data_IF_643731890828
#
_entry.id   IF_643731890828
#
_cell.length_a   1.000
_cell.length_b   1.000
_cell.length_c   1.000
_cell.angle_alpha   90.00
_cell.angle_beta   90.00
_cell.angle_gamma   90.00
#
_symmetry.space_group_name_H-M   'P 1'
#
loop_
_entity.id
_entity.type
_entity.pdbx_description
1 polymer ?
#
# COMPACT_ATOMS: atom_id res chain seq x y z
N UNK A 1 -55.72 -63.25 44.33
CA UNK A 1 -56.63 -63.19 44.95
C UNK A 1 -57.40 -61.90 43.85
N UNK A 2 -58.06 -63.02 42.49
CA UNK A 2 -59.97 -63.22 42.32
C UNK A 2 -60.03 -62.34 41.64
N UNK A 3 -60.67 -62.61 40.93
CA UNK A 3 -61.07 -63.38 39.65
C UNK A 3 -61.84 -63.28 38.23
N UNK A 4 -61.81 -64.00 37.17
CA UNK A 4 -62.58 -63.86 35.76
C UNK A 4 -63.71 -63.54 36.69
N UNK A 5 -65.27 -64.08 35.16
CA UNK A 5 -64.97 -64.04 33.89
C UNK A 5 -65.97 -63.81 33.28
N UNK A 6 -66.85 -63.79 32.19
CA UNK A 6 -67.58 -64.31 30.95
C UNK A 6 -68.15 -63.19 30.44
N UNK A 7 -67.57 -63.08 29.16
CA UNK A 7 -68.80 -64.04 27.64
C UNK A 7 -69.63 -63.19 27.30
N UNK A 8 -70.20 -63.03 26.30
CA UNK A 8 -70.91 -63.54 24.97
C UNK A 8 -71.08 -62.47 23.70
N UNK A 9 -70.26 -63.29 23.03
CA UNK A 9 -71.03 -64.28 21.59
C UNK A 9 -72.27 -63.05 21.12
N UNK A 10 -72.20 -62.86 19.45
CA UNK A 10 -72.95 -63.68 18.16
C UNK A 10 -73.48 -61.91 18.01
N UNK A 11 -73.55 -61.34 16.93
CA UNK A 11 -74.83 -61.35 15.71
C UNK A 11 -73.60 -60.66 14.63
N UNK A 12 -73.73 -61.36 13.66
CA UNK A 12 -73.66 -60.94 12.26
C UNK A 12 -74.35 -60.68 11.32
N UNK A 13 -73.61 -59.34 10.46
CA UNK A 13 -74.80 -58.93 9.64
C UNK A 13 -73.42 -58.02 8.63
N UNK A 14 -74.11 -58.81 7.58
CA UNK A 14 -73.49 -58.31 6.04
C UNK A 14 -73.55 -56.87 5.73
N UNK A 15 -72.86 -55.44 5.80
CA UNK A 15 -73.28 -54.60 4.72
C UNK A 15 -71.93 -54.58 3.88
N UNK A 16 -72.50 -55.28 2.74
CA UNK A 16 -71.44 -54.45 1.46
C UNK A 16 -71.28 -52.95 1.26
N UNK A 17 -70.14 -52.44 1.49
CA UNK A 17 -70.15 -50.69 1.46
C UNK A 17 -69.06 -51.01 0.43
N UNK A 18 -69.71 -50.08 -0.78
CA UNK A 18 -68.99 -49.83 -1.84
C UNK A 18 -68.26 -48.91 -1.27
N UNK A 19 -66.95 -49.32 -1.54
CA UNK A 19 -65.60 -48.23 -1.36
C UNK A 19 -65.14 -47.83 -2.72
N UNK A 20 -64.92 -46.52 -2.91
CA UNK A 20 -64.95 -45.25 -4.11
C UNK A 20 -63.53 -45.57 -4.29
N UNK A 21 -62.86 -46.41 -4.95
CA UNK A 21 -61.81 -46.58 -5.41
C UNK A 21 -61.21 -45.29 -6.14
N UNK A 22 -60.28 -44.63 -5.16
CA UNK A 22 -59.77 -43.57 -5.49
C UNK A 22 -58.70 -43.50 -6.82
N UNK A 23 -59.00 -43.63 -8.00
CA UNK A 23 -57.96 -43.64 -8.86
C UNK A 23 -56.74 -42.33 -8.58
N UNK A 24 -56.17 -42.78 -8.29
CA UNK A 24 -54.94 -42.11 -8.12
C UNK A 24 -54.80 -41.59 -9.54
N UNK A 25 -54.54 -40.34 -9.75
CA UNK A 25 -54.20 -39.95 -11.07
C UNK A 25 -52.71 -40.15 -11.03
N UNK A 26 -51.96 -40.25 -12.08
CA UNK A 26 -51.06 -40.60 -12.76
C UNK A 26 -50.23 -38.96 -13.07
N UNK A 27 -49.53 -38.45 -12.57
CA UNK A 27 -49.21 -37.28 -13.09
C UNK A 27 -48.50 -37.34 -14.37
N UNK A 28 -49.36 -36.49 -14.81
CA UNK A 28 -49.19 -36.06 -16.32
C UNK A 28 -47.87 -36.51 -16.20
N UNK A 29 -47.29 -36.49 -17.84
CA UNK A 29 -45.89 -36.30 -17.65
C UNK A 29 -45.22 -34.86 -17.94
N UNK A 30 -44.82 -34.63 -16.66
CA UNK A 30 -44.23 -33.54 -16.86
C UNK A 30 -43.09 -33.22 -18.36
N UNK A 31 -43.98 -32.21 -18.32
CA UNK A 31 -43.48 -31.78 -20.12
C UNK A 31 -41.63 -30.96 -20.05
N UNK A 32 -41.10 -30.66 -20.97
CA UNK A 32 -39.53 -30.65 -20.66
C UNK A 32 -39.64 -29.49 -19.74
N UNK A 33 -38.30 -29.57 -18.66
CA UNK A 33 -37.98 -29.00 -18.09
C UNK A 33 -37.65 -27.68 -18.54
N UNK A 34 -38.30 -26.54 -17.87
CA UNK A 34 -38.09 -25.24 -18.21
C UNK A 34 -36.75 -24.81 -17.83
N UNK A 35 -35.68 -24.53 -18.25
CA UNK A 35 -34.97 -23.61 -17.83
C UNK A 35 -34.40 -22.24 -18.20
N UNK A 36 -33.37 -21.88 -17.90
CA UNK A 36 -32.60 -20.41 -18.31
C UNK A 36 -31.84 -20.53 -18.92
N UNK A 37 -31.48 -20.10 -19.97
CA UNK A 37 -30.36 -19.67 -20.36
C UNK A 37 -29.70 -18.79 -20.69
N UNK A 38 -28.25 -18.89 -21.20
CA UNK A 38 -27.83 -17.27 -21.13
C UNK A 38 -26.90 -18.01 -22.44
N UNK A 39 -26.71 -16.52 -23.59
CA UNK A 39 -25.92 -16.66 -24.63
C UNK A 39 -24.50 -16.29 -24.38
N UNK A 40 -23.31 -17.27 -24.66
CA UNK A 40 -22.33 -17.24 -24.67
C UNK A 40 -21.56 -15.86 -25.32
N UNK A 41 -21.19 -14.77 -24.83
CA UNK A 41 -20.75 -13.83 -25.33
C UNK A 41 -19.29 -13.12 -25.07
N UNK A 42 -18.40 -12.98 -25.89
CA UNK A 42 -17.05 -11.96 -25.47
C UNK A 42 -17.54 -11.14 -24.70
N UNK A 43 -17.13 -11.20 -23.31
CA UNK A 43 -17.12 -10.00 -22.28
C UNK A 43 -15.79 -9.41 -22.22
N UNK A 44 -15.66 -8.11 -21.73
CA UNK A 44 -14.53 -7.67 -21.24
C UNK A 44 -14.04 -7.62 -20.00
N UNK A 45 -13.55 -8.30 -19.29
CA UNK A 45 -13.45 -8.40 -18.12
C UNK A 45 -11.62 -7.69 -17.45
N UNK A 46 -11.68 -7.07 -16.61
CA UNK A 46 -10.30 -6.30 -15.55
C UNK A 46 -9.94 -7.86 -14.83
N UNK A 47 -8.57 -8.32 -15.31
CA UNK A 47 -8.14 -9.55 -14.89
C UNK A 47 -7.48 -8.79 -14.06
N UNK A 48 -7.90 -9.37 -12.24
CA UNK A 48 -7.22 -8.92 -10.79
C UNK A 48 -6.54 -10.10 -10.20
N UNK A 49 -5.61 -9.78 -9.91
CA UNK A 49 -4.63 -11.07 -8.99
C UNK A 49 -4.85 -10.36 -7.46
N UNK A 50 -5.30 -11.41 -6.60
CA UNK A 50 -5.18 -10.59 -5.33
C UNK A 50 -3.38 -11.03 -4.53
N UNK A 51 -3.25 -10.20 -3.41
CA UNK A 51 -1.79 -10.52 -2.90
C UNK A 51 -2.04 -9.81 -1.20
N UNK A 52 -1.95 -10.45 -0.33
CA UNK A 52 -1.07 -9.96 1.21
C UNK A 52 -0.12 -8.82 0.80
N UNK A 53 -0.60 -7.81 0.98
CA UNK A 53 0.92 -6.71 1.43
C UNK A 53 0.77 -5.94 2.61
N UNK A 54 1.38 -4.91 2.82
CA UNK A 54 1.94 -4.20 3.78
C UNK A 54 2.34 -2.82 3.14
N UNK A 55 0.93 -1.74 3.84
CA UNK A 55 1.48 -0.57 3.58
C UNK A 55 2.65 0.02 4.38
N UNK A 56 3.93 1.11 3.76
CA UNK A 56 4.83 1.33 4.38
C UNK A 56 5.12 3.03 4.14
N UNK A 57 5.29 3.83 5.16
CA UNK A 57 6.01 4.77 4.82
C UNK A 57 7.55 5.48 3.62
N UNK A 58 7.37 6.22 2.82
CA UNK A 58 8.30 6.52 2.18
C UNK A 58 9.51 6.92 3.40
N UNK A 59 9.63 7.67 3.48
CA UNK A 59 10.44 8.07 4.62
C UNK A 59 10.29 7.51 6.47
N UNK A 60 11.40 7.71 6.77
CA UNK A 60 11.35 7.63 7.96
C UNK A 60 12.63 7.60 8.78
N UNK A 61 12.51 8.77 9.64
CA UNK A 61 13.26 9.17 9.78
C UNK A 61 13.43 9.22 11.73
N UNK A 62 14.40 9.04 12.34
CA UNK A 62 15.11 8.92 13.78
C UNK A 62 15.58 10.20 14.01
N UNK A 63 14.66 11.05 15.13
CA UNK A 63 15.49 12.16 15.68
C UNK A 63 16.29 11.87 16.65
N UNK A 64 17.48 12.49 16.57
CA UNK A 64 18.51 12.04 17.47
C UNK A 64 19.04 13.11 17.99
N UNK A 65 19.48 13.99 18.78
CA UNK A 65 19.95 14.80 19.46
C UNK A 65 21.82 14.85 19.19
N UNK A 66 22.02 15.88 18.38
CA UNK A 66 23.80 16.00 17.83
C UNK A 66 24.77 16.47 18.63
N UNK A 67 24.19 17.52 19.84
CA UNK A 67 25.11 17.95 21.08
C UNK A 67 24.15 17.53 21.91
N UNK A 68 25.46 17.82 23.22
CA UNK A 68 24.94 17.56 24.38
C UNK A 68 23.99 18.70 25.68
N UNK A 69 22.86 18.82 25.68
CA UNK A 69 22.50 19.52 26.45
C UNK A 69 21.16 18.95 26.96
N UNK A 70 21.04 19.96 27.92
CA UNK A 70 19.01 19.67 28.34
C UNK A 70 17.81 20.26 27.29
N UNK A 71 16.91 19.40 27.76
CA UNK A 71 15.97 19.04 26.70
C UNK A 71 15.15 20.58 27.24
N UNK A 72 14.76 21.65 26.60
CA UNK A 72 14.35 22.48 27.45
C UNK A 72 12.72 22.97 27.34
N UNK A 73 12.45 22.42 25.67
CA UNK A 73 10.71 22.43 25.37
C UNK A 73 10.56 21.46 24.51
N UNK A 74 9.73 21.09 24.17
CA UNK A 74 8.97 20.14 22.88
C UNK A 74 8.11 20.82 22.46
N UNK A 75 8.09 21.58 20.91
CA UNK A 75 7.20 22.37 20.67
C UNK A 75 6.60 21.88 19.59
N UNK A 76 5.80 20.45 19.62
CA UNK A 76 4.86 19.57 19.00
C UNK A 76 4.15 18.82 19.88
N UNK A 77 2.77 18.23 19.11
CA UNK A 77 2.02 17.40 20.32
C UNK A 77 2.34 15.79 19.81
N UNK A 78 2.11 15.09 20.43
CA UNK A 78 2.57 13.81 19.89
C UNK A 78 1.70 13.04 18.74
N UNK A 79 1.79 12.42 17.62
CA UNK A 79 0.94 12.41 16.91
C UNK A 79 0.61 13.11 15.40
N UNK A 80 1.01 14.12 16.04
CA UNK A 80 0.45 15.14 14.54
C UNK A 80 1.61 15.15 13.28
N UNK A 81 0.62 15.73 12.56
CA UNK A 81 1.51 16.33 11.24
C UNK A 81 2.65 17.19 11.41
N UNK A 82 3.90 17.26 11.24
CA UNK A 82 4.77 18.55 11.11
C UNK A 82 5.57 18.55 9.48
N UNK A 83 5.26 19.78 9.27
CA UNK A 83 6.10 20.36 8.17
C UNK A 83 7.53 20.09 8.23
N UNK A 84 8.51 19.93 7.14
CA UNK A 84 9.56 20.39 6.97
C UNK A 84 10.12 21.46 7.61
N UNK A 85 11.32 21.64 8.50
CA UNK A 85 11.91 23.00 9.04
C UNK A 85 11.02 23.39 9.96
N UNK A 86 9.76 22.83 10.49
CA UNK A 86 9.36 22.70 11.70
C UNK A 86 9.91 22.57 13.12
N UNK A 87 10.01 23.70 14.09
CA UNK A 87 11.03 23.20 15.22
C UNK A 87 10.16 22.24 16.43
N UNK A 88 10.88 21.17 15.99
CA UNK A 88 10.29 20.12 17.13
C UNK A 88 11.06 19.91 18.52
N UNK A 89 12.22 20.16 18.65
CA UNK A 89 12.82 20.11 20.26
C UNK A 89 13.72 21.62 19.94
N UNK A 90 13.66 22.10 21.42
CA UNK A 90 14.29 23.18 21.56
C UNK A 90 15.64 23.03 22.56
N UNK A 91 16.86 22.70 22.55
CA UNK A 91 18.07 22.53 23.54
C UNK A 91 18.33 23.58 23.71
N UNK A 92 18.93 23.81 25.28
CA UNK A 92 19.39 24.74 26.09
C UNK A 92 20.94 24.93 25.21
N UNK A 93 19.95 26.80 24.91
CA UNK A 93 21.45 27.40 23.78
C UNK A 93 22.09 28.43 24.63
N UNK A 94 22.43 29.01 26.15
CA UNK A 94 23.14 29.85 26.43
C UNK A 94 24.32 29.72 26.43
N UNK A 95 25.13 27.91 26.26
CA UNK A 95 26.71 27.43 26.49
C UNK A 95 27.40 27.83 25.02
N UNK A 96 25.94 27.57 24.36
CA UNK A 96 26.74 27.06 22.39
C UNK A 96 26.88 28.52 21.90
N UNK A 97 25.85 29.76 22.43
CA UNK A 97 25.79 31.01 22.19
C UNK A 97 26.85 31.75 22.79
N UNK A 98 27.45 31.45 23.77
CA UNK A 98 28.20 32.17 24.69
C UNK A 98 29.85 31.26 23.73
N UNK A 99 30.05 30.64 23.29
CA UNK A 99 31.35 29.90 22.26
C UNK A 99 31.07 30.48 20.89
N UNK A 100 30.22 30.84 20.57
CA UNK A 100 29.64 31.59 19.64
C UNK A 100 30.19 32.64 19.41
N UNK A 101 30.08 33.25 20.42
CA UNK A 101 30.43 34.60 20.80
C UNK A 101 32.23 35.26 21.05
N UNK A 102 32.40 33.96 21.56
CA UNK A 102 33.59 34.02 22.30
C UNK A 102 34.75 33.95 21.01
N UNK A 103 34.21 32.84 20.37
CA UNK A 103 34.90 32.74 18.90
C UNK A 103 34.97 33.85 17.96
N UNK A 104 33.56 34.86 17.54
CA UNK A 104 33.38 36.03 17.05
C UNK A 104 34.56 37.10 17.54
N UNK A 105 34.83 37.35 18.91
CA UNK A 105 35.08 38.05 19.36
C UNK A 105 37.03 37.75 18.67
N UNK A 106 37.53 36.50 18.72
CA UNK A 106 38.83 36.20 18.69
C UNK A 106 38.72 36.64 16.84
N UNK A 107 37.98 36.05 16.12
CA UNK A 107 37.97 36.63 14.73
C UNK A 107 38.27 38.09 14.76
N UNK A 108 37.35 38.51 14.83
CA UNK A 108 37.81 40.07 14.95
C UNK A 108 38.76 40.87 15.96
N UNK A 109 39.21 39.65 16.72
CA UNK A 109 40.86 40.91 16.98
C UNK A 109 42.16 40.34 16.02
N UNK A 110 41.56 38.79 15.57
CA UNK A 110 42.65 38.54 14.44
C UNK A 110 42.71 39.58 13.05
N UNK A 111 41.66 39.54 12.77
CA UNK A 111 40.89 40.39 11.54
C UNK A 111 41.63 42.00 11.68
N UNK A 112 41.78 42.50 12.96
CA UNK A 112 42.44 43.71 13.61
C UNK A 112 44.11 43.74 12.93
N UNK A 113 44.44 42.68 13.93
CA UNK A 113 46.07 42.45 13.87
C UNK A 113 46.42 42.01 12.19
N UNK A 114 45.23 41.40 11.47
CA UNK A 114 45.89 41.14 9.98
C UNK A 114 45.81 42.43 9.08
N UNK A 115 44.64 43.58 9.50
CA UNK A 115 44.68 44.56 8.82
C UNK A 115 45.93 45.88 9.22
N UNK A 116 46.07 45.26 10.28
CA UNK A 116 47.74 46.33 11.16
C UNK A 116 48.80 45.58 10.17
N UNK A 117 49.01 44.48 9.74
CA UNK A 117 50.34 43.62 9.17
C UNK A 117 50.18 43.79 7.79
N UNK A 118 48.78 44.41 6.79
CA UNK A 118 48.45 44.87 5.94
C UNK A 118 49.20 46.19 5.59
N UNK A 119 48.97 46.91 6.59
CA UNK A 119 49.33 48.27 6.63
C UNK A 119 51.02 48.52 6.49
N UNK A 120 51.40 47.47 7.80
CA UNK A 120 52.95 47.72 7.64
C UNK A 120 53.72 47.09 6.27
N UNK A 121 53.22 45.94 6.03
CA UNK A 121 53.12 45.54 3.99
C UNK A 121 53.82 46.76 3.24
N UNK A 122 52.47 47.06 2.80
CA UNK A 122 51.96 48.57 2.57
C UNK A 122 53.29 49.26 3.01
N UNK A 123 53.42 49.98 3.67
CA UNK A 123 54.58 50.97 4.36
C UNK A 123 55.88 50.16 3.88
N UNK A 124 56.14 48.87 4.43
CA UNK A 124 57.72 48.18 3.87
C UNK A 124 57.72 48.79 2.15
N UNK A 125 56.85 47.98 1.06
CA UNK A 125 57.19 48.09 0.20
C UNK A 125 57.11 49.30 -0.48
N UNK A 126 56.30 50.53 0.28
CA UNK A 126 56.49 52.09 -0.27
C UNK A 126 58.20 52.70 -0.11
N UNK A 127 58.35 52.65 0.94
CA UNK A 127 60.05 52.68 1.46
C UNK A 127 61.01 51.77 0.71
N UNK A 128 60.62 50.65 0.06
CA UNK A 128 61.59 49.68 -0.94
C UNK A 128 62.11 50.56 -2.38
N UNK A 129 60.73 51.50 -2.70
CA UNK A 129 61.23 52.21 -4.00
C UNK A 129 61.93 53.60 -3.24
N UNK A 130 62.39 53.44 -1.77
CA UNK A 130 63.40 54.64 -1.39
C UNK A 130 64.88 53.92 -1.51
N UNK A 131 66.00 54.66 -1.49
CA UNK A 131 67.41 54.19 -1.18
C UNK A 131 67.65 53.76 0.50
N UNK A 132 66.73 54.09 1.56
CA UNK A 132 66.28 53.00 2.44
C UNK A 132 65.43 52.31 2.77
N UNK A 133 65.03 51.50 1.62
CA UNK A 133 64.70 50.46 1.69
C UNK A 133 65.30 49.23 2.15
N UNK A 134 64.37 48.27 2.76
CA UNK A 134 65.88 46.42 2.78
C UNK A 134 64.87 45.64 2.69
N UNK A 135 64.80 44.89 1.58
CA UNK A 135 64.07 43.81 0.42
C UNK A 135 64.00 43.04 2.08
N UNK A 136 64.97 41.92 3.13
CA UNK A 136 64.81 41.32 3.84
C UNK A 136 63.44 41.73 4.78
N UNK A 137 63.16 43.58 4.87
CA UNK A 137 62.01 43.83 6.15
C UNK A 137 60.99 44.08 5.37
N UNK A 138 60.88 43.61 3.60
CA UNK A 138 59.42 43.70 2.96
C UNK A 138 59.00 41.95 3.13
N UNK A 139 60.34 40.85 2.98
CA UNK A 139 59.79 39.59 3.15
C UNK A 139 59.45 39.24 4.62
N UNK A 140 59.76 39.57 5.87
CA UNK A 140 60.01 39.55 6.87
C UNK A 140 58.18 40.27 7.06
N UNK A 141 57.41 41.18 6.41
CA UNK A 141 56.11 41.41 6.55
C UNK A 141 55.31 40.65 6.03
N UNK A 142 55.99 40.23 4.67
CA UNK A 142 54.79 39.29 3.93
C UNK A 142 54.97 37.98 4.60
N UNK A 143 55.80 37.76 4.93
CA UNK A 143 56.09 36.23 6.20
C UNK A 143 54.47 36.85 7.14
N UNK A 144 54.59 37.72 8.00
CA UNK A 144 53.91 37.88 8.82
C UNK A 144 52.24 38.21 8.75
N UNK A 145 52.26 38.99 7.72
CA UNK A 145 50.98 39.54 6.62
C UNK A 145 50.34 37.85 6.25
N UNK A 146 50.97 37.10 5.84
CA UNK A 146 50.65 35.79 5.59
C UNK A 146 50.28 34.74 6.85
N UNK A 147 51.29 35.10 7.56
CA UNK A 147 50.83 34.32 9.08
C UNK A 147 49.58 34.56 9.44
N UNK A 148 49.02 36.03 9.96
CA UNK A 148 47.83 36.33 10.15
C UNK A 148 46.52 36.18 9.59
N UNK A 149 46.74 35.65 8.20
CA UNK A 149 46.16 35.90 6.77
C UNK A 149 45.47 34.26 7.41
N UNK A 150 46.52 33.28 7.69
CA UNK A 150 46.04 31.93 8.00
C UNK A 150 45.18 31.89 9.34
N UNK A 151 45.84 32.59 10.11
CA UNK A 151 45.17 32.47 11.46
C UNK A 151 44.05 33.15 11.59
N UNK A 152 43.47 33.94 10.55
CA UNK A 152 42.28 34.57 10.50
C UNK A 152 41.33 33.35 10.14
N UNK A 153 41.61 33.06 9.19
CA UNK A 153 41.17 31.66 8.38
C UNK A 153 40.68 30.54 9.51
N UNK A 154 41.70 30.39 10.02
CA UNK A 154 41.24 29.26 11.62
C UNK A 154 40.44 29.61 12.71
N UNK A 155 40.36 30.96 12.68
CA UNK A 155 39.40 31.44 13.47
C UNK A 155 38.04 31.46 13.15
N UNK A 156 38.10 31.83 11.74
CA UNK A 156 36.61 31.86 11.15
C UNK A 156 35.92 29.95 10.92
N UNK A 157 37.19 29.37 10.86
CA UNK A 157 36.67 27.68 10.82
C UNK A 157 36.07 26.90 12.30
N UNK A 158 36.68 27.81 12.96
CA UNK A 158 36.43 27.52 14.88
C UNK A 158 34.89 28.01 14.92
N UNK A 159 34.93 29.53 14.72
CA UNK A 159 33.26 30.13 14.61
C UNK A 159 32.48 29.87 13.80
N UNK A 160 32.98 29.15 12.83
CA UNK A 160 31.70 28.15 11.89
C UNK A 160 31.32 26.78 12.53
N UNK A 161 32.26 26.11 13.60
CA UNK A 161 32.10 24.92 13.93
C UNK A 161 31.31 25.28 15.39
N UNK A 162 31.17 26.50 16.27
CA UNK A 162 30.38 26.98 16.88
C UNK A 162 29.38 27.32 16.57
N UNK A 163 29.05 27.65 15.38
CA UNK A 163 27.34 28.17 14.90
C UNK A 163 26.93 26.96 14.57
N UNK A 164 27.47 26.12 13.84
CA UNK A 164 27.28 24.38 13.37
C UNK A 164 26.23 24.12 14.95
N UNK A 165 27.51 24.07 15.79
CA UNK A 165 26.79 23.22 16.91
C UNK A 165 25.84 24.32 17.89
N UNK A 166 25.77 25.13 17.82
CA UNK A 166 24.10 26.09 18.11
C UNK A 166 23.65 25.94 17.30
N UNK A 167 23.20 26.15 15.79
CA UNK A 167 22.36 25.25 15.01
C UNK A 167 21.63 23.91 15.54
N UNK A 168 22.51 22.89 15.82
CA UNK A 168 22.13 21.76 16.50
C UNK A 168 21.42 21.66 17.80
N UNK A 169 21.18 22.42 18.22
CA UNK A 169 20.31 22.57 19.91
C UNK A 169 18.82 23.01 19.47
N UNK A 170 18.82 23.31 17.84
CA UNK A 170 17.69 23.22 17.20
C UNK A 170 16.92 21.83 16.51
N UNK A 171 16.19 21.43 17.07
CA UNK A 171 16.34 19.84 16.61
C UNK A 171 14.73 19.94 15.58
N UNK A 172 14.93 20.44 13.79
CA UNK A 172 14.05 20.57 13.25
C UNK A 172 13.40 19.19 12.52
N UNK A 173 12.14 19.21 11.68
CA UNK A 173 11.67 18.36 11.27
C UNK A 173 12.59 17.98 9.44
N UNK A 174 13.32 17.15 8.96
CA UNK A 174 13.79 16.62 8.49
C UNK A 174 13.26 16.31 6.79
N UNK A 175 11.94 16.17 6.91
CA UNK A 175 10.80 15.81 6.07
C UNK A 175 8.84 16.04 6.59
N UNK A 176 8.29 16.20 5.97
CA UNK A 176 6.92 16.33 6.52
C UNK A 176 6.58 15.02 6.83
N UNK A 177 5.55 15.26 7.56
CA UNK A 177 5.28 13.79 8.48
C UNK A 177 4.54 13.86 9.57
N UNK A 178 4.16 12.35 10.27
CA UNK A 178 3.55 12.44 11.27
C UNK A 178 4.75 12.17 12.63
N UNK A 179 4.70 12.55 13.39
CA UNK A 179 5.82 12.61 14.37
C UNK A 179 5.05 11.38 15.48
N UNK A 180 6.12 10.11 16.30
CA UNK A 180 5.76 10.03 17.19
C UNK A 180 5.49 9.83 18.42
N UNK A 181 5.24 9.55 19.17
CA UNK A 181 5.32 10.15 20.93
C UNK A 181 7.15 10.21 21.40
N UNK A 182 7.42 11.05 21.82
CA UNK A 182 9.23 11.47 22.66
C UNK A 182 8.62 10.45 23.66
N UNK A 183 10.19 9.92 23.35
CA UNK A 183 11.00 8.84 24.17
C UNK A 183 12.02 9.62 25.22
N UNK A 184 11.36 10.98 25.62
CA UNK A 184 12.19 11.83 26.25
C UNK A 184 11.71 13.01 26.66
N UNK A 185 12.00 13.54 28.09
CA UNK A 185 10.71 14.00 28.93
C UNK A 185 11.71 15.48 29.11
N UNK A 186 11.26 16.74 29.36
CA UNK A 186 11.44 17.93 29.12
C UNK A 186 12.72 18.04 30.59
N UNK A 187 13.56 18.95 30.51
CA UNK A 187 14.70 18.54 31.41
C UNK A 187 15.57 17.81 31.55
N UNK A 188 15.51 16.73 30.64
CA UNK A 188 16.35 15.54 30.82
C UNK A 188 17.80 16.09 29.97
N UNK A 189 18.90 15.56 30.35
CA UNK A 189 19.65 15.85 29.47
C UNK A 189 19.49 15.11 27.94
N UNK A 190 19.86 15.21 27.16
CA UNK A 190 19.97 14.97 25.39
C UNK A 190 21.37 14.97 25.10
N UNK A 191 21.90 14.17 24.17
CA UNK A 191 23.56 13.70 23.78
C UNK A 191 23.15 12.95 22.28
N UNK A 192 24.19 12.70 21.74
CA UNK A 192 24.24 11.61 20.46
C UNK A 192 24.09 10.37 20.85
N UNK A 193 24.74 10.05 22.21
CA UNK A 193 23.93 8.52 22.79
C UNK A 193 23.17 8.24 23.38
N UNK A 194 22.19 9.33 23.18
CA UNK A 194 20.87 9.39 23.92
C UNK A 194 19.70 8.32 23.38
N UNK A 195 20.42 8.24 22.13
CA UNK A 195 19.27 7.68 21.43
C UNK A 195 18.65 8.04 20.50
N UNK A 196 17.10 7.59 20.28
CA UNK A 196 16.00 8.34 19.32
C UNK A 196 14.62 9.09 20.39
N UNK A 197 15.09 10.34 19.56
CA UNK A 197 13.87 11.08 20.66
C UNK A 197 12.63 10.87 20.46
N UNK A 198 12.51 10.85 18.91
CA UNK A 198 11.03 10.51 18.42
C UNK A 198 11.48 10.17 16.70
N UNK A 199 10.21 9.49 16.14
CA UNK A 199 10.75 8.89 14.61
C UNK A 199 9.57 9.65 14.12
N UNK A 200 9.80 10.57 12.83
CA UNK A 200 9.39 11.09 11.83
C UNK A 200 8.91 10.27 10.85
N UNK A 201 7.66 10.05 10.05
CA UNK A 201 7.48 9.40 9.05
C UNK A 201 6.43 9.72 8.16
N UNK A 202 6.79 9.94 6.93
CA UNK A 202 6.14 10.43 6.24
C UNK A 202 4.92 9.36 5.98
N UNK A 203 3.65 10.75 5.55
CA UNK A 203 2.47 9.75 5.24
C UNK A 203 1.91 10.19 3.86
N UNK A 204 2.45 10.90 3.18
CA UNK A 204 1.67 11.10 1.48
C UNK A 204 2.61 11.33 1.04
N UNK A 205 3.05 10.56 -0.45
CA UNK A 205 2.42 9.16 -0.64
C UNK A 205 3.09 7.94 0.09
N UNK A 206 2.45 6.67 -0.14
CA UNK A 206 3.07 5.83 0.49
C UNK A 206 3.36 4.52 0.15
N UNK A 207 3.92 3.59 0.39
CA UNK A 207 4.21 2.25 -0.39
C UNK A 207 3.52 1.25 -0.07
N UNK A 208 3.04 0.86 -0.85
CA UNK A 208 2.45 -0.85 -1.08
C UNK A 208 3.44 -2.09 -1.32
N UNK A 209 3.53 -2.82 -0.30
CA UNK A 209 4.61 -3.51 -0.55
C UNK A 209 3.97 -4.79 -0.46
N UNK A 210 3.97 -6.09 -1.37
CA UNK A 210 3.73 -7.24 -1.58
C UNK A 210 4.58 -8.44 -2.49
N UNK A 211 4.82 -9.54 -1.55
CA UNK A 211 5.02 -10.09 -2.23
C UNK A 211 4.53 -11.19 -3.36
N UNK A 212 4.83 -11.59 -4.76
CA UNK A 212 4.66 -12.57 -5.91
C UNK A 212 5.48 -13.66 -5.74
N UNK A 213 4.66 -14.89 -5.94
CA UNK A 213 5.02 -15.99 -6.44
C UNK A 213 6.42 -16.11 -7.46
N UNK A 214 7.67 -16.19 -7.87
CA UNK A 214 7.96 -16.38 -9.04
C UNK A 214 7.65 -16.81 -9.95
N UNK A 215 6.74 -17.92 -10.22
CA UNK A 215 5.81 -18.74 -10.89
C UNK A 215 4.31 -17.40 -11.72
N UNK A 216 4.57 -16.71 -10.54
CA UNK A 216 3.31 -15.97 -10.91
C UNK A 216 3.85 -14.12 -11.30
N UNK A 217 4.83 -14.32 -10.90
CA UNK A 217 5.58 -12.99 -11.29
C UNK A 217 6.28 -13.48 -12.51
N UNK A 218 6.68 -14.53 -13.23
CA UNK A 218 6.98 -14.62 -14.67
C UNK A 218 5.75 -14.75 -15.72
N UNK A 219 4.41 -15.17 -15.43
CA UNK A 219 3.53 -14.81 -16.04
C UNK A 219 2.89 -13.82 -16.15
N UNK A 220 2.65 -12.99 -14.81
CA UNK A 220 2.56 -11.25 -14.97
C UNK A 220 3.52 -11.05 -15.95
N UNK A 221 4.78 -11.27 -15.58
CA UNK A 221 5.75 -9.85 -16.72
C UNK A 221 5.92 -10.25 -18.34
N UNK A 222 5.42 -11.67 -18.68
CA UNK A 222 4.87 -12.61 -19.91
C UNK A 222 3.50 -11.67 -20.25
N UNK A 223 2.70 -11.44 -19.57
CA UNK A 223 1.39 -10.66 -20.06
C UNK A 223 1.53 -9.10 -20.26
N UNK A 224 2.79 -8.75 -19.73
CA UNK A 224 2.15 -7.21 -19.19
C UNK A 224 3.67 -6.43 -19.78
N UNK A 225 4.71 -6.96 -19.49
CA UNK A 225 5.82 -6.19 -20.79
C UNK A 225 5.78 -6.24 -21.99
N UNK A 226 4.30 -6.90 -23.17
CA UNK A 226 4.31 -6.32 -24.50
C UNK A 226 3.30 -5.19 -24.23
N UNK A 227 2.64 -5.05 -23.29
CA UNK A 227 1.32 -3.65 -22.93
C UNK A 227 1.66 -2.83 -22.30
N UNK A 228 3.14 -2.26 -22.19
CA UNK A 228 4.13 -1.49 -21.47
C UNK A 228 4.81 -1.18 -19.96
N UNK A 229 4.54 -2.65 -19.45
CA UNK A 229 5.04 -2.78 -18.54
C UNK A 229 4.43 -2.49 -17.22
N UNK A 230 4.91 -1.73 -16.22
CA UNK A 230 4.56 -1.42 -15.24
C UNK A 230 3.47 -0.66 -15.24
N UNK A 231 3.16 0.46 -16.58
CA UNK A 231 2.09 1.00 -17.05
C UNK A 231 0.99 0.30 -17.55
N UNK A 232 0.99 -0.80 -17.91
CA UNK A 232 0.01 -1.66 -17.73
C UNK A 232 -0.66 -2.34 -16.65
N UNK A 233 -0.15 -1.96 -15.84
CA UNK A 233 -1.39 -2.23 -14.32
C UNK A 233 -1.66 -1.12 -13.17
N UNK A 234 -2.34 -1.53 -12.41
CA UNK A 234 -3.00 -0.50 -11.53
C UNK A 234 -3.25 -1.27 -10.22
N UNK A 235 -2.63 -0.81 -9.13
CA UNK A 235 -2.62 -1.31 -7.86
C UNK A 235 -3.69 -0.77 -7.08
N UNK A 236 -4.97 -1.53 -6.78
CA UNK A 236 -5.98 -1.19 -5.89
C UNK A 236 -5.81 -2.03 -4.49
N UNK A 237 -6.30 -1.40 -3.36
CA UNK A 237 -5.58 -1.76 -2.17
C UNK A 237 -7.49 -1.77 -1.31
N UNK A 238 -7.58 -3.06 -0.86
CA UNK A 238 -8.74 -3.58 0.08
C UNK A 238 -8.14 -3.25 1.18
N UNK A 239 -8.54 -2.41 2.10
CA UNK A 239 -9.00 -2.36 3.76
C UNK A 239 -9.05 -3.67 4.59
N UNK A 240 -8.51 -3.79 5.59
CA UNK A 240 -8.62 -4.84 6.28
C UNK A 240 -10.64 -4.78 6.96
N UNK A 241 -11.17 -3.86 6.24
CA UNK A 241 -12.51 -3.63 6.63
C UNK A 241 -13.45 -3.96 5.84
N UNK A 242 -12.91 -4.72 4.45
CA UNK A 242 -13.01 -5.11 3.44
C UNK A 242 -13.27 -4.09 2.42
N UNK A 243 -13.58 -3.09 2.63
CA UNK A 243 -13.29 -1.87 1.74
C UNK A 243 -12.33 -1.24 1.14
N UNK A 244 -13.12 -1.40 -0.51
CA UNK A 244 -11.73 -0.79 -1.52
C UNK A 244 -11.66 0.29 -1.52
N UNK A 245 -10.04 0.95 -1.18
CA UNK A 245 -9.67 2.01 -1.34
C UNK A 245 -9.49 2.69 -2.79
N UNK A 246 -9.97 4.08 -2.47
CA UNK A 246 -10.23 5.10 -3.78
C UNK A 246 -9.56 5.41 -4.35
N UNK A 247 -8.13 6.01 -3.94
CA UNK A 247 -6.67 5.99 -4.57
C UNK A 247 -6.82 4.88 -5.16
N UNK A 248 -5.78 4.94 -6.35
CA UNK A 248 -5.41 4.42 -7.49
C UNK A 248 -3.66 4.17 -7.14
N UNK A 249 -3.10 3.25 -7.04
CA UNK A 249 -1.64 3.30 -6.70
C UNK A 249 -0.92 2.30 -8.17
N UNK A 250 0.02 2.97 -8.14
CA UNK A 250 1.30 2.30 -9.69
C UNK A 250 2.13 1.24 -9.24
N UNK A 251 2.80 0.57 -10.10
CA UNK A 251 3.40 -0.19 -9.98
C UNK A 251 5.56 0.65 -10.11
N UNK A 252 5.83 0.71 -9.30
CA UNK A 252 7.00 1.69 -9.13
C UNK A 252 8.63 0.57 -9.03
N UNK A 253 8.45 -1.03 -8.67
CA UNK A 253 9.44 -1.57 -8.71
C UNK A 253 8.95 -2.91 -8.05
N UNK A 254 10.20 -3.43 -8.76
CA UNK A 254 10.15 -5.10 -9.12
C UNK A 254 11.40 -5.81 -8.17
N UNK A 255 11.48 -6.31 -7.11
CA UNK A 255 13.27 -6.85 -6.51
C UNK A 255 13.74 -7.35 -7.74
N UNK A 256 15.30 -7.37 -7.65
CA UNK A 256 16.06 -7.87 -8.67
C UNK A 256 16.26 -9.19 -8.23
N UNK A 257 16.25 -9.89 -6.81
CA UNK A 257 15.99 -10.96 -6.20
C UNK A 257 14.51 -11.50 -5.74
N UNK A 258 14.98 -13.13 -6.13
CA UNK A 258 14.10 -13.84 -5.15
C UNK A 258 14.01 -14.29 -3.78
N UNK A 259 13.30 -14.43 -2.99
CA UNK A 259 13.62 -14.48 -1.43
C UNK A 259 13.36 -16.19 -1.57
N UNK A 260 14.57 -16.77 -1.17
CA UNK A 260 15.18 -18.49 -0.74
C UNK A 260 14.01 -19.22 -0.49
N UNK A 261 13.20 -18.72 0.71
CA UNK A 261 12.98 -19.02 1.88
C UNK A 261 11.55 -19.44 1.36
N UNK A 262 10.74 -18.25 0.93
CA UNK A 262 9.43 -18.21 0.42
C UNK A 262 8.73 -17.93 -1.24
N UNK A 263 10.21 -18.42 -1.62
CA UNK A 263 10.29 -18.68 -3.43
C UNK A 263 9.46 -17.44 -3.99
N UNK A 264 9.11 -16.01 -3.38
CA UNK A 264 8.74 -15.08 -3.90
C UNK A 264 9.46 -13.69 -4.42
N UNK A 265 8.89 -12.90 -5.32
CA UNK A 265 9.92 -11.78 -5.74
C UNK A 265 9.01 -10.33 -5.09
N UNK A 266 9.35 -9.59 -4.45
CA UNK A 266 9.10 -8.54 -3.51
C UNK A 266 8.71 -7.34 -5.33
N UNK A 267 7.44 -7.10 -4.94
CA UNK A 267 7.22 -5.92 -5.87
C UNK A 267 6.51 -4.74 -4.86
N UNK A 268 6.54 -3.52 -5.39
CA UNK A 268 6.61 -2.18 -4.52
C UNK A 268 5.63 -1.56 -5.59
N UNK A 269 4.70 -0.78 -5.30
CA UNK A 269 3.75 0.35 -5.65
C UNK A 269 3.60 1.52 -4.94
N UNK A 270 3.81 2.33 -5.04
CA UNK A 270 3.03 3.53 -4.87
C UNK A 270 1.78 4.44 -4.93
N UNK A 271 1.08 4.61 -3.45
CA UNK A 271 -0.24 5.17 -3.67
C UNK A 271 -0.45 6.10 -2.67
N UNK A 272 -1.22 7.23 -3.62
CA UNK A 272 -1.14 8.82 -2.56
C UNK A 272 -2.49 8.02 -1.50
N UNK A 273 -2.00 9.15 -0.63
CA UNK A 273 -2.83 8.60 1.06
C UNK A 273 -2.76 10.19 1.17
N UNK A 274 -4.72 10.68 1.03
CA UNK A 274 -4.58 12.06 1.02
C UNK A 274 -5.07 12.32 2.17
N UNK A 275 -5.43 13.61 2.93
CA UNK A 275 -6.44 13.72 3.79
C UNK A 275 -7.85 13.44 3.77
N UNK A 276 -8.02 12.61 4.59
CA UNK A 276 -9.79 12.44 4.84
C UNK A 276 -10.51 13.51 5.79
N UNK A 277 -9.79 13.67 6.73
CA UNK A 277 -10.07 14.87 7.52
C UNK A 277 -9.22 15.63 8.23
N UNK A 278 -9.21 17.24 7.95
CA UNK A 278 -8.43 18.28 8.23
C UNK A 278 -8.03 18.26 9.89
N UNK A 279 -6.91 18.70 10.57
CA UNK A 279 -6.62 18.80 12.02
C UNK A 279 -7.84 19.59 12.65
N UNK A 280 -8.78 19.13 13.17
CA UNK A 280 -10.03 20.46 13.68
C UNK A 280 -10.21 20.17 15.34
N UNK A 281 -9.74 21.06 16.36
CA UNK A 281 -10.13 21.35 18.17
C UNK A 281 -9.01 20.62 18.45
N UNK A 282 -7.90 20.04 18.05
CA UNK A 282 -6.64 19.23 18.51
C UNK A 282 -6.94 17.69 18.87
N UNK A 283 -7.61 17.75 17.20
CA UNK A 283 -7.76 16.43 16.83
C UNK A 283 -6.98 16.08 15.38
N UNK A 284 -5.97 15.23 15.68
CA UNK A 284 -4.46 15.31 14.47
C UNK A 284 -5.28 14.83 13.25
N UNK A 285 -4.90 15.05 12.29
CA UNK A 285 -5.58 14.69 10.84
C UNK A 285 -5.30 13.55 10.34
N UNK A 286 -6.78 12.90 9.86
CA UNK A 286 -6.51 11.64 9.80
C UNK A 286 -6.65 11.41 8.37
N UNK A 287 -5.92 10.11 7.96
CA UNK A 287 -5.81 9.40 6.75
C UNK A 287 -6.34 8.27 6.71
N UNK A 288 -6.45 7.34 5.75
CA UNK A 288 -7.07 6.20 5.67
C UNK A 288 -6.07 4.97 5.83
N UNK A 289 -4.87 5.28 5.39
CA UNK A 289 -3.85 4.26 5.50
C UNK A 289 -2.57 4.35 6.34
N UNK A 290 -2.16 3.55 6.92
CA UNK A 290 -1.21 3.63 8.20
C UNK A 290 -0.23 2.95 8.15
N UNK A 291 1.11 3.55 8.21
CA UNK A 291 2.60 2.67 8.22
C UNK A 291 2.56 1.05 8.76
N UNK A 292 2.84 0.29 8.49
CA UNK A 292 3.01 -1.17 8.59
C UNK A 292 1.02 -1.74 8.49
N UNK A 293 0.06 -1.23 7.68
CA UNK A 293 -1.09 -1.26 8.31
C UNK A 293 -0.84 -2.77 6.73
N UNK A 294 -1.53 -4.14 7.41
CA UNK A 294 -1.35 -5.06 6.37
C UNK A 294 -2.71 -4.78 5.59
N UNK A 295 -2.73 -4.97 4.06
CA UNK A 295 -3.76 -5.06 3.35
C UNK A 295 -3.79 -5.92 2.50
N UNK A 296 -4.99 -6.08 1.32
CA UNK A 296 -5.08 -6.81 -0.16
C UNK A 296 -5.15 -6.13 -1.02
N UNK A 297 -3.76 -6.37 -1.54
CA UNK A 297 -3.67 -6.16 -2.95
C UNK A 297 -4.47 -6.32 -4.09
N UNK A 298 -4.97 -5.60 -4.84
CA UNK A 298 -5.61 -5.75 -6.39
C UNK A 298 -5.07 -4.97 -7.30
N UNK A 299 -3.49 -6.37 -7.80
CA UNK A 299 -3.00 -6.18 -8.95
C UNK A 299 -4.02 -6.38 -10.37
N UNK A 300 -4.20 -5.40 -10.67
CA UNK A 300 -5.34 -5.35 -12.11
C UNK A 300 -4.72 -4.66 -13.32
N UNK A 301 -4.96 -5.56 -14.31
CA UNK A 301 -4.48 -5.20 -15.97
C UNK A 301 -5.22 -3.63 -16.52
N UNK A 302 -5.02 -2.41 -17.18
CA UNK A 302 -4.99 -1.35 -17.45
C UNK A 302 -6.39 -1.47 -18.42
N UNK A 303 -6.20 -2.71 -19.41
CA UNK A 303 -6.82 -2.39 -20.51
C UNK A 303 -7.84 -4.18 -20.05
N UNK A 304 -8.71 -3.94 -20.34
CA UNK A 304 -10.00 -5.43 -20.41
C UNK A 304 -9.20 -6.42 -21.42
N UNK A 305 -9.45 -6.96 -20.77
CA UNK A 305 -8.87 -8.25 -21.53
C UNK A 305 -10.62 -9.20 -22.40
N UNK A 306 -11.16 -9.15 -23.94
CA UNK A 306 -12.03 -9.78 -24.46
C UNK A 306 -11.84 -11.29 -24.33
N UNK A 307 -12.92 -12.12 -23.06
CA UNK A 307 -12.72 -13.48 -22.99
C UNK A 307 -14.13 -13.68 -23.06
N UNK A 308 -14.42 -15.29 -23.56
CA UNK A 308 -16.05 -15.73 -23.45
C UNK A 308 -15.73 -15.98 -22.02
N UNK A 309 -17.45 -15.35 -21.74
CA UNK A 309 -17.99 -14.96 -19.72
C UNK A 309 -18.84 -15.69 -19.89
N UNK A 310 -19.24 -16.35 -18.75
CA UNK A 310 -20.76 -17.53 -18.78
C UNK A 310 -21.21 -17.08 -17.36
N UNK A 311 -22.65 -17.24 -17.39
CA UNK A 311 -22.57 -16.67 -15.51
C UNK A 311 -21.92 -18.27 -14.46
N UNK A 312 -21.32 -17.87 -13.40
CA UNK A 312 -20.55 -18.81 -12.85
C UNK A 312 -21.70 -19.60 -12.47
N UNK A 313 -23.13 -19.61 -12.33
CA UNK A 313 -24.02 -20.83 -11.50
C UNK A 313 -24.12 -21.50 -12.69
N UNK A 314 -23.86 -21.43 -14.23
CA UNK A 314 -23.56 -22.11 -15.09
C UNK A 314 -22.73 -23.35 -14.89
N UNK A 315 -21.76 -23.04 -14.19
CA UNK A 315 -20.62 -23.90 -14.23
C UNK A 315 -20.57 -25.10 -13.08
N UNK A 316 -20.74 -26.09 -13.52
CA UNK A 316 -21.10 -27.40 -12.81
C UNK A 316 -19.44 -28.27 -12.60
N UNK A 317 -19.56 -28.71 -11.52
CA UNK A 317 -18.03 -29.63 -11.22
C UNK A 317 -18.15 -30.83 -10.98
N UNK A 318 -17.49 -32.00 -11.87
CA UNK A 318 -17.82 -33.48 -11.11
C UNK A 318 -16.10 -33.85 -11.20
N UNK A 319 -16.18 -34.94 -10.41
CA UNK A 319 -14.66 -35.89 -10.43
C UNK A 319 -13.44 -36.06 -12.27
N UNK A 320 -14.15 -35.65 -12.83
CA UNK A 320 -13.35 -35.00 -14.33
C UNK A 320 -13.47 -33.42 -14.64
N UNK A 321 -13.61 -32.73 -14.00
CA UNK A 321 -13.36 -31.44 -13.75
C UNK A 321 -14.64 -30.68 -14.31
N UNK A 322 -14.60 -29.29 -14.41
CA UNK A 322 -15.71 -28.44 -14.82
C UNK A 322 -16.38 -29.08 -16.01
N UNK A 323 -17.57 -28.73 -15.88
CA UNK A 323 -18.48 -28.84 -17.15
C UNK A 323 -19.65 -27.54 -17.26
N UNK A 324 -20.83 -27.56 -18.33
CA UNK A 324 -21.58 -27.09 -18.68
C UNK A 324 -23.07 -27.62 -19.52
N UNK A 325 -23.73 -27.36 -19.39
CA UNK A 325 -24.90 -27.99 -20.11
C UNK A 325 -25.03 -27.18 -21.40
N UNK A 326 -25.01 -27.34 -22.58
CA UNK A 326 -25.40 -26.74 -23.62
C UNK A 326 -26.08 -26.90 -24.25
N UNK A 327 -27.11 -26.21 -25.02
CA UNK A 327 -28.59 -26.83 -25.49
C UNK A 327 -28.20 -26.51 -27.04
N UNK A 328 -28.53 -27.44 -27.38
CA UNK A 328 -28.31 -27.65 -29.26
C UNK A 328 -29.61 -27.27 -29.51
N UNK A 329 -29.71 -27.45 -31.37
CA UNK A 329 -30.27 -26.93 -32.08
C UNK A 329 -31.88 -27.58 -31.88
N UNK A 330 -31.91 -28.76 -31.33
CA UNK A 330 -33.02 -29.51 -31.02
C UNK A 330 -33.53 -29.34 -29.62
N UNK A 331 -33.14 -28.66 -28.93
CA UNK A 331 -33.26 -28.15 -27.70
C UNK A 331 -32.51 -29.31 -26.17
N UNK A 332 -31.74 -29.71 -26.92
CA UNK A 332 -31.50 -30.92 -25.86
C UNK A 332 -30.56 -30.09 -25.33
N UNK A 333 -30.04 -30.86 -24.25
CA UNK A 333 -29.43 -30.24 -23.33
C UNK A 333 -28.04 -31.40 -23.28
N UNK A 334 -27.18 -31.02 -23.97
CA UNK A 334 -25.53 -31.58 -23.73
C UNK A 334 -24.70 -31.05 -22.62
N UNK A 335 -23.63 -32.39 -21.78
CA UNK A 335 -22.64 -32.29 -21.60
C UNK A 335 -21.31 -31.55 -21.92
N UNK A 336 -20.90 -30.36 -22.04
CA UNK A 336 -19.66 -29.78 -22.41
C UNK A 336 -18.41 -29.41 -21.49
N UNK A 337 -17.60 -30.59 -21.75
CA UNK A 337 -16.34 -29.98 -20.76
C UNK A 337 -15.50 -28.77 -21.23
N UNK A 338 -15.51 -27.98 -19.88
CA UNK A 338 -14.59 -26.53 -20.13
C UNK A 338 -13.39 -26.69 -19.30
N UNK A 339 -12.68 -25.61 -19.83
CA UNK A 339 -11.70 -25.37 -19.40
C UNK A 339 -12.04 -23.81 -18.62
N UNK A 340 -11.66 -23.60 -17.40
CA UNK A 340 -11.90 -22.15 -16.74
C UNK A 340 -10.20 -21.48 -16.63
N UNK A 341 -10.63 -19.93 -17.17
CA UNK A 341 -9.28 -18.91 -16.94
C UNK A 341 -9.62 -18.23 -15.51
N UNK A 342 -8.90 -17.32 -15.02
CA UNK A 342 -9.28 -16.52 -13.96
C UNK A 342 -10.65 -15.84 -14.10
N UNK A 343 -11.57 -16.37 -13.32
CA UNK A 343 -13.28 -15.84 -13.11
C UNK A 343 -12.99 -14.94 -12.18
N UNK A 344 -14.52 -13.80 -12.46
CA UNK A 344 -14.82 -12.94 -11.33
C UNK A 344 -15.81 -13.96 -10.32
N UNK A 345 -16.52 -13.12 -9.36
CA UNK A 345 -17.57 -13.91 -8.23
C UNK A 345 -18.77 -14.14 -9.11
N UNK A 346 -19.30 -13.03 -10.26
CA UNK A 346 -20.25 -13.23 -10.61
C UNK A 346 -20.19 -14.54 -12.20
N UNK A 347 -19.26 -13.87 -13.11
CA UNK A 347 -18.44 -14.41 -14.55
C UNK A 347 -17.15 -16.04 -14.14
N UNK A 348 -17.48 -16.60 -15.02
CA UNK A 348 -16.73 -17.30 -15.48
C UNK A 348 -16.18 -17.39 -16.68
N UNK A 349 -14.79 -17.31 -16.49
CA UNK A 349 -13.68 -17.17 -18.11
C UNK A 349 -13.91 -18.11 -18.51
N UNK A 350 -14.44 -18.61 -19.71
CA UNK A 350 -14.11 -20.10 -20.26
C UNK A 350 -12.57 -19.85 -21.30
N UNK A 351 -11.78 -20.70 -21.15
CA UNK A 351 -10.74 -20.78 -22.19
C UNK A 351 -10.61 -21.51 -23.55
N UNK A 352 -11.19 -22.84 -23.03
CA UNK A 352 -11.38 -23.80 -23.93
C UNK A 352 -12.94 -24.41 -24.03
N UNK A 353 -13.85 -24.93 -24.96
CA UNK A 353 -14.43 -26.03 -24.73
C UNK A 353 -16.21 -25.15 -24.84
N UNK A 354 -16.16 -24.25 -25.37
CA UNK A 354 -17.25 -23.50 -25.57
C UNK A 354 -17.01 -22.15 -26.66
N UNK A 355 -18.35 -22.15 -27.24
CA UNK A 355 -18.00 -21.26 -28.42
C UNK A 355 -18.87 -19.59 -28.22
N UNK A 356 -18.54 -18.81 -28.71
CA UNK A 356 -19.20 -17.74 -29.11
C UNK A 356 -20.81 -17.84 -29.89
N UNK A 357 -21.97 -17.20 -28.90
CA UNK A 357 -23.07 -17.73 -29.67
C UNK A 357 -24.15 -18.72 -29.23
N UNK A 358 -23.21 -19.78 -28.52
CA UNK A 358 -23.87 -21.38 -27.50
C UNK A 358 -24.37 -20.75 -26.41
N UNK A 359 -25.66 -21.33 -26.19
CA UNK A 359 -26.53 -21.68 -25.44
C UNK A 359 -26.29 -22.25 -24.09
N UNK A 360 -26.05 -21.42 -23.16
CA UNK A 360 -25.77 -22.18 -21.80
C UNK A 360 -26.80 -22.07 -20.83
N UNK A 361 -27.06 -23.72 -20.41
CA UNK A 361 -27.86 -23.38 -19.16
C UNK A 361 -27.59 -22.79 -17.88
N UNK A 362 -27.96 -21.63 -17.39
CA UNK A 362 -27.33 -20.54 -15.85
C UNK A 362 -28.58 -20.73 -14.90
N UNK A 363 -29.87 -21.62 -15.05
CA UNK A 363 -30.98 -21.41 -14.60
C UNK A 363 -31.59 -22.96 -13.96
N UNK A 364 -32.72 -23.68 -13.50
CA UNK A 364 -32.92 -25.11 -13.71
C UNK A 364 -32.01 -26.01 -13.73
N UNK A 365 -30.53 -26.22 -13.98
CA UNK A 365 -29.65 -26.97 -14.17
C UNK A 365 -29.62 -28.62 -13.18
N UNK A 366 -30.52 -27.91 -11.68
CA UNK A 366 -30.65 -29.57 -10.91
C UNK A 366 -31.19 -30.29 -11.80
N UNK A 367 -32.25 -29.97 -12.27
CA UNK A 367 -33.78 -30.37 -13.30
C UNK A 367 -32.98 -31.52 -14.61
N UNK A 368 -32.12 -31.09 -15.55
CA UNK A 368 -31.93 -31.10 -16.03
C UNK A 368 -30.46 -32.43 -16.48
N UNK A 369 -30.97 -33.82 -17.27
CA UNK A 369 -30.20 -34.95 -17.46
C UNK A 369 -29.66 -34.67 -18.43
N UNK A 370 -28.59 -35.16 -18.91
CA UNK A 370 -27.86 -35.50 -20.67
C UNK A 370 -28.69 -36.13 -21.61
N UNK A 371 -28.46 -35.43 -22.14
CA UNK A 371 -28.76 -35.71 -23.65
C UNK A 371 -30.74 -35.53 -23.46
N UNK A 372 -31.58 -35.13 -22.46
CA UNK A 372 -32.92 -34.37 -22.01
C UNK A 372 -33.52 -33.85 -22.89
N UNK A 373 -34.73 -33.65 -23.44
CA UNK A 373 -35.02 -32.23 -24.30
C UNK A 373 -35.77 -31.39 -22.97
N UNK A 374 -34.87 -29.98 -22.99
CA UNK A 374 -35.36 -28.87 -21.98
C UNK A 374 -36.23 -27.68 -22.87
N UNK A 375 -36.66 -27.20 -22.27
CA UNK A 375 -37.77 -25.94 -22.66
C UNK A 375 -36.97 -24.68 -22.48
N UNK A 376 -36.05 -24.18 -23.09
CA UNK A 376 -35.27 -22.94 -23.09
C UNK A 376 -35.58 -21.69 -23.04
N UNK A 377 -35.55 -20.82 -22.17
CA UNK A 377 -36.41 -19.86 -21.77
C UNK A 377 -35.18 -18.59 -21.43
N UNK A 378 -35.55 -17.08 -21.94
CA UNK A 378 -33.75 -16.34 -21.29
C UNK A 378 -34.36 -16.37 -19.65
N UNK A 379 -32.42 -16.28 -19.20
CA UNK A 379 -32.32 -16.59 -17.63
C UNK A 379 -32.81 -15.02 -16.95
N UNK A 380 -32.89 -15.44 -15.49
CA UNK A 380 -33.58 -13.96 -15.15
C UNK A 380 -32.52 -12.73 -14.99
N UNK A 381 -32.98 -11.39 -15.17
CA UNK A 381 -31.71 -10.59 -15.28
C UNK A 381 -30.85 -11.13 -13.84
N UNK A 382 -29.25 -11.28 -13.93
CA UNK A 382 -28.61 -10.92 -12.83
C UNK A 382 -28.54 -9.47 -12.33
N UNK A 383 -28.62 -9.52 -10.85
CA UNK A 383 -28.00 -8.26 -10.59
C UNK A 383 -27.15 -7.57 -10.69
N UNK A 384 -26.78 -6.60 -11.56
CA UNK A 384 -25.42 -6.29 -12.13
C UNK A 384 -25.13 -6.26 -10.57
N UNK A 385 -23.79 -6.29 -9.91
CA UNK A 385 -23.02 -6.15 -9.15
C UNK A 385 -22.16 -4.60 -8.95
N UNK A 386 -23.80 -3.38 -8.84
CA UNK A 386 -22.46 -2.16 -8.95
C UNK A 386 -22.24 -1.78 -7.53
N UNK A 387 -21.58 -1.49 -7.34
CA UNK A 387 -20.84 -0.77 -6.49
C UNK A 387 -21.35 -1.11 -4.51
N UNK A 388 -20.41 -1.72 -4.35
CA UNK A 388 -20.38 -1.88 -2.69
C UNK A 388 -18.61 -1.71 -2.32
#
# INVERSE_FOLDING_TARGET
MGSRPFAKVVLLLLIFALLPVTAKAQPAPAGPPAVGVVRVARQEITQSNEFVGRIQSIGRVSLVARVSAFLEKREFVEGQEVKKDDLLYLLEQPPYQAQVDFNKANVAQLEAQHTFAQQQLARAEYLLKTPAGQQQNVDQTISNERSLAAQVASAKAQLETAQINLGYTEIRAPIDGKISATDVTEGNVVSPSSGTLATLVSQDPMYVIFPVAQRTALQLRDRYVPEGGFQAVVIRVRLPNGKIYEQVGHLDYISPTVDQNTDTITLRGVIPNPLVAAAKDGTPPIRQLTDKEFVTVLLEGVQPVSVLGIPRTAVLTDQQGDYVYVVDGQNRAEVRRIHLGQSTPSTAVVTDGLNEGELVISEGVQRVRPGEVVSPGPASPQPSAAGG
#
